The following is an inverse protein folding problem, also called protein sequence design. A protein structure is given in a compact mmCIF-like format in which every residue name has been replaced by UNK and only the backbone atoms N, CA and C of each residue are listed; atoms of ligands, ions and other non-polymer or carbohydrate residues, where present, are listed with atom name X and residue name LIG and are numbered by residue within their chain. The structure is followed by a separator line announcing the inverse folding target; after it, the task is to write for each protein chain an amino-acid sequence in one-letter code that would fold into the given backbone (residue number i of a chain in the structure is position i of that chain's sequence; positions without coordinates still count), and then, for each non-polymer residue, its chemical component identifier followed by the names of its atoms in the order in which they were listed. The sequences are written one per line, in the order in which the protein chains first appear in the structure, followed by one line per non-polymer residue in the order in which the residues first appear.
data_IF_634505433949
#
_entry.id   IF_634505433949
#
_cell.length_a   1.000
_cell.length_b   1.000
_cell.length_c   1.000
_cell.angle_alpha   90.00
_cell.angle_beta   90.00
_cell.angle_gamma   90.00
#
_symmetry.space_group_name_H-M   'P 1'
#
loop_
_entity.id
_entity.type
_entity.pdbx_description
1 polymer ?
#
# COMPACT_ATOMS: atom_id res chain seq x y z
N UNK A 1 4.08 -2.13 -7.14
CA UNK A 1 4.83 -0.89 -6.92
C UNK A 1 6.03 -1.75 -5.60
N UNK A 2 7.53 -1.58 -5.49
CA UNK A 2 7.94 -1.90 -4.54
C UNK A 2 8.56 -0.74 -3.75
N UNK A 3 8.09 -1.04 -2.37
CA UNK A 3 9.24 0.18 -1.12
C UNK A 3 9.96 -0.47 -0.43
N UNK A 4 11.57 0.15 -0.10
CA UNK A 4 12.32 -0.14 0.71
C UNK A 4 13.08 0.37 1.73
N UNK A 5 12.53 -0.36 2.51
CA UNK A 5 13.20 0.21 3.79
C UNK A 5 14.07 -0.50 4.55
N UNK A 6 15.70 -0.09 4.26
CA UNK A 6 16.43 -0.39 4.93
C UNK A 6 16.87 0.42 6.06
N UNK A 7 17.47 -0.61 7.23
CA UNK A 7 17.82 -0.82 8.76
C UNK A 7 19.40 -1.03 8.78
N UNK A 8 20.05 -0.98 9.58
CA UNK A 8 21.33 -1.37 10.35
C UNK A 8 21.47 -2.72 9.89
N UNK A 9 20.14 -3.70 10.77
CA UNK A 9 20.33 -4.97 10.79
C UNK A 9 18.79 -5.78 9.90
N UNK A 10 18.28 -4.82 9.18
CA UNK A 10 17.13 -5.66 8.63
C UNK A 10 16.91 -4.84 6.97
N UNK A 11 16.33 -6.03 6.02
CA UNK A 11 15.90 -4.85 5.03
C UNK A 11 14.23 -5.49 5.03
N UNK A 12 12.99 -4.61 4.78
CA UNK A 12 11.95 -4.88 4.18
C UNK A 12 11.44 -4.62 2.82
N UNK A 13 11.58 -5.30 2.16
CA UNK A 13 10.41 -4.76 0.68
C UNK A 13 9.03 -4.95 0.61
N UNK A 14 8.26 -3.82 0.89
CA UNK A 14 6.87 -3.63 0.70
C UNK A 14 6.57 -3.56 -0.23
N UNK A 15 5.35 -4.81 -1.32
CA UNK A 15 5.07 -4.81 -2.05
C UNK A 15 3.90 -4.49 -1.90
N UNK A 16 3.58 -3.40 -2.56
CA UNK A 16 2.06 -3.00 -2.95
C UNK A 16 1.25 -4.03 -3.79
N UNK A 17 -0.09 -4.13 -2.85
CA UNK A 17 -0.94 -5.61 -3.80
C UNK A 17 -2.27 -4.41 -4.32
N UNK A 18 -3.06 -5.06 -5.50
CA UNK A 18 -3.92 -4.60 -5.83
C UNK A 18 -5.15 -4.49 -4.56
N UNK A 19 -5.96 -3.96 -4.71
CA UNK A 19 -7.41 -4.26 -3.41
C UNK A 19 -7.58 -5.27 -3.53
N UNK A 20 -8.09 -6.17 -2.56
CA UNK A 20 -8.71 -7.61 -2.65
C UNK A 20 -10.19 -7.38 -2.54
N UNK A 21 -10.73 -6.56 -3.93
CA UNK A 21 -12.43 -6.62 -3.72
C UNK A 21 -13.13 -7.81 -4.45
N UNK A 22 -14.49 -7.66 -4.51
CA UNK A 22 -15.38 -9.01 -5.16
C UNK A 22 -14.89 -8.90 -6.91
N UNK A 23 -14.37 -9.61 -7.81
CA UNK A 23 -14.14 -9.47 -9.26
C UNK A 23 -15.47 -8.90 -9.63
N UNK A 24 -15.55 -8.15 -10.39
CA UNK A 24 -16.56 -8.07 -11.31
C UNK A 24 -16.08 -7.98 -12.69
N UNK A 25 -15.30 -7.85 -13.25
CA UNK A 25 -14.62 -7.93 -14.41
C UNK A 25 -13.53 -9.18 -14.21
N UNK A 26 -12.51 -9.20 -15.83
CA UNK A 26 -11.52 -10.19 -16.06
C UNK A 26 -10.26 -9.39 -15.41
N UNK A 27 -10.19 -7.97 -15.53
CA UNK A 27 -9.01 -7.28 -14.83
C UNK A 27 -8.90 -7.90 -13.19
N UNK A 28 -10.46 -7.86 -12.67
CA UNK A 28 -10.04 -7.94 -11.16
C UNK A 28 -9.67 -9.48 -10.42
N UNK A 29 -9.83 -10.16 -11.41
CA UNK A 29 -9.37 -11.50 -11.36
C UNK A 29 -7.52 -12.01 -11.58
N UNK A 30 -7.45 -11.47 -12.62
CA UNK A 30 -5.92 -11.02 -12.54
C UNK A 30 -5.42 -10.63 -11.59
N UNK A 31 -5.94 -8.94 -10.93
CA UNK A 31 -5.20 -8.64 -9.71
C UNK A 31 -5.47 -9.87 -8.50
N UNK A 32 -6.33 -10.62 -8.54
CA UNK A 32 -6.59 -11.38 -7.26
C UNK A 32 -5.29 -12.23 -7.52
N UNK A 33 -5.16 -12.86 -8.78
CA UNK A 33 -4.10 -13.84 -8.91
C UNK A 33 -2.64 -13.40 -8.29
N UNK A 34 -2.40 -11.90 -8.80
CA UNK A 34 -1.19 -11.05 -8.86
C UNK A 34 -1.41 -10.94 -7.13
N UNK A 35 -2.08 -10.73 -5.98
CA UNK A 35 -2.01 -10.42 -4.93
C UNK A 35 -1.91 -11.89 -4.26
N UNK A 36 -2.48 -12.92 -4.66
CA UNK A 36 -2.29 -14.73 -4.14
C UNK A 36 -0.86 -14.92 -4.49
N UNK A 37 -0.39 -14.88 -5.15
CA UNK A 37 1.07 -14.93 -5.77
C UNK A 37 1.99 -14.27 -4.87
N UNK A 38 1.59 -12.59 -4.52
CA UNK A 38 2.80 -11.76 -3.63
C UNK A 38 2.66 -12.63 -1.77
N UNK A 39 1.41 -12.39 -1.83
CA UNK A 39 0.86 -13.24 -0.18
C UNK A 39 1.36 -14.87 -0.29
N UNK A 40 1.80 -15.46 -1.32
CA UNK A 40 2.12 -16.68 -1.17
C UNK A 40 3.78 -16.86 -0.52
N UNK A 41 4.05 -15.48 -1.26
CA UNK A 41 6.03 -15.32 -1.17
C UNK A 41 6.33 -14.27 -0.06
N UNK A 42 5.58 -13.79 0.31
CA UNK A 42 5.34 -12.98 1.54
C UNK A 42 6.08 -13.76 2.80
N UNK A 43 7.28 -12.90 3.76
CA UNK A 43 7.57 -13.34 5.18
C UNK A 43 6.13 -13.18 6.14
N UNK A 44 5.69 -11.95 5.71
CA UNK A 44 5.29 -10.90 6.78
C UNK A 44 3.82 -10.17 5.72
N UNK A 45 2.77 -9.93 6.52
CA UNK A 45 1.43 -9.49 5.47
C UNK A 45 1.23 -8.47 6.60
N UNK A 46 1.26 -7.34 6.12
CA UNK A 46 0.79 -6.03 6.93
C UNK A 46 -0.40 -5.66 6.34
N UNK A 47 -1.65 -6.26 6.60
CA UNK A 47 -3.15 -5.82 6.85
C UNK A 47 -3.73 -4.54 7.51
N UNK A 48 -3.43 -3.48 6.21
CA UNK A 48 -3.86 -2.48 6.81
C UNK A 48 -5.61 -2.39 6.56
N UNK A 49 -6.23 -1.84 8.22
CA UNK A 49 -7.34 -1.61 7.69
C UNK A 49 -7.87 -0.14 8.31
N UNK A 50 -8.96 0.36 7.99
CA UNK A 50 -9.92 1.68 9.18
C UNK A 50 -10.48 1.03 10.18
N UNK A 51 -9.95 1.07 11.04
CA UNK A 51 -10.70 0.83 11.94
C UNK A 51 -11.52 2.11 12.44
N UNK A 52 -11.83 3.06 12.27
CA UNK A 52 -13.16 4.17 12.52
C UNK A 52 -14.35 3.58 11.65
N UNK A 53 -14.28 2.66 11.42
CA UNK A 53 -15.83 1.50 11.26
C UNK A 53 -15.27 0.10 11.32
N UNK A 54 -16.31 -0.45 11.49
CA UNK A 54 -16.64 -1.69 11.55
C UNK A 54 -16.27 -2.89 10.42
N UNK A 55 -16.13 -3.71 10.54
CA UNK A 55 -15.29 -4.90 9.96
C UNK A 55 -16.75 -4.92 8.68
N UNK A 56 -16.14 -5.26 7.79
CA UNK A 56 -17.70 -5.32 6.82
C UNK A 56 -17.03 -6.44 6.16
N UNK A 57 -18.41 -7.01 4.88
CA UNK A 57 -17.70 -8.01 4.32
C UNK A 57 -16.25 -8.13 3.57
N UNK A 58 -15.80 -7.10 3.22
CA UNK A 58 -14.75 -6.97 2.01
C UNK A 58 -13.43 -7.20 2.97
N UNK A 59 -13.77 -6.77 4.39
CA UNK A 59 -12.68 -7.21 5.52
C UNK A 59 -12.63 -8.85 5.83
N UNK A 60 -13.88 -9.26 5.94
CA UNK A 60 -14.01 -10.78 5.84
C UNK A 60 -13.15 -11.32 5.20
N UNK A 61 -13.89 -11.02 3.30
CA UNK A 61 -13.19 -11.89 3.00
C UNK A 61 -11.27 -11.54 2.86
N UNK A 62 -11.03 -10.24 2.72
CA UNK A 62 -9.44 -9.87 3.16
C UNK A 62 -8.82 -11.42 4.22
N UNK A 63 -9.79 -11.28 5.13
CA UNK A 63 -9.14 -12.27 6.22
C UNK A 63 -8.86 -13.82 5.70
N UNK A 64 -10.47 -13.82 5.54
CA UNK A 64 -10.18 -15.55 4.53
C UNK A 64 -9.87 -15.81 3.72
N UNK A 65 -8.64 -14.71 2.82
CA UNK A 65 -7.61 -14.89 1.69
C UNK A 65 -6.66 -14.69 2.28
N UNK A 66 -6.07 -14.31 3.22
CA UNK A 66 -4.91 -14.31 4.03
C UNK A 66 -4.69 -15.84 4.73
N UNK A 67 -5.57 -16.05 5.41
CA UNK A 67 -6.01 -17.38 6.33
C UNK A 67 -5.64 -18.36 5.10
N UNK A 68 -6.67 -18.28 4.02
CA UNK A 68 -6.25 -19.34 2.69
C UNK A 68 -4.99 -19.66 2.06
N UNK A 69 -4.26 -18.63 2.12
CA UNK A 69 -3.40 -18.51 1.02
C UNK A 69 -1.90 -18.64 1.65
N UNK A 70 -1.44 -18.26 2.96
CA UNK A 70 -0.55 -18.73 3.15
C UNK A 70 -0.88 -18.98 4.78
N UNK A 71 -0.89 -20.17 5.50
CA UNK A 71 -1.03 -20.52 6.80
C UNK A 71 0.20 -20.20 7.69
N UNK A 72 0.96 -20.03 7.13
CA UNK A 72 2.34 -19.68 7.93
C UNK A 72 3.01 -18.85 8.12
N UNK A 73 2.16 -17.36 7.10
CA UNK A 73 2.55 -16.22 7.13
C UNK A 73 2.59 -15.51 8.93
N UNK A 74 3.23 -14.66 8.64
CA UNK A 74 3.22 -13.76 10.05
C UNK A 74 2.21 -12.69 9.33
N UNK A 75 1.40 -12.65 10.43
CA UNK A 75 0.39 -11.50 10.08
C UNK A 75 0.20 -10.37 10.86
N UNK A 76 0.35 -8.96 10.73
CA UNK A 76 0.23 -8.04 11.50
C UNK A 76 -0.81 -6.92 10.50
N UNK A 77 -1.91 -6.53 11.77
CA UNK A 77 -3.06 -6.10 11.57
C UNK A 77 -2.91 -4.42 12.27
N UNK A 78 -2.34 -3.66 11.16
CA UNK A 78 -2.48 -2.25 11.05
C UNK A 78 -3.93 -1.61 11.39
N UNK A 79 -4.23 -1.50 12.47
CA UNK A 79 -5.53 -0.53 12.33
C UNK A 79 -5.63 0.92 12.51
N UNK A 80 -5.48 1.48 10.85
CA UNK A 80 -5.58 2.58 10.91
C UNK A 80 -6.43 3.60 11.03
N UNK A 81 -6.18 5.07 10.72
CA UNK A 81 -7.39 5.99 11.67
C UNK A 81 -7.95 5.97 12.32
N UNK A 82 -7.03 5.50 13.67
CA UNK A 82 -7.20 5.42 15.00
C UNK A 82 -7.51 7.01 15.26
N UNK A 83 -7.39 8.02 14.72
CA UNK A 83 -7.11 9.30 15.26
C UNK A 83 -9.07 9.93 14.65
N UNK A 84 -9.73 9.08 13.85
CA UNK A 84 -11.35 9.44 14.16
C UNK A 84 -12.08 8.26 14.63
N UNK A 85 -11.30 7.48 15.19
CA UNK A 85 -12.14 6.50 16.24
C UNK A 85 -12.35 6.64 17.58
N UNK A 86 -13.54 7.03 17.55
CA UNK A 86 -14.34 7.32 19.20
C UNK A 86 -13.95 6.29 20.04
N UNK A 87 -13.59 7.04 21.25
CA UNK A 87 -13.03 6.61 22.59
C UNK A 87 -14.23 5.19 22.62
N UNK A 88 -15.15 5.39 22.73
CA UNK A 88 -16.24 4.42 23.53
C UNK A 88 -15.47 2.72 22.61
N UNK A 89 -15.94 3.35 21.30
CA UNK A 89 -15.81 2.29 19.82
C UNK A 89 -14.31 1.69 20.23
N UNK A 90 -13.08 1.85 20.48
CA UNK A 90 -12.00 1.23 20.64
C UNK A 90 -12.25 0.17 21.15
N UNK A 91 -12.56 -0.89 22.06
CA UNK A 91 -12.85 -1.99 22.53
C UNK A 91 -13.13 -2.74 21.65
N UNK A 92 -14.79 -2.37 20.96
CA UNK A 92 -15.15 -2.98 20.02
C UNK A 92 -14.70 -3.08 18.89
N UNK A 93 -14.47 -2.50 18.44
CA UNK A 93 -13.53 -2.46 17.00
C UNK A 93 -12.49 -3.04 16.23
N UNK A 94 -11.21 -2.93 17.97
CA UNK A 94 -10.21 -3.77 17.66
C UNK A 94 -10.69 -5.13 18.00
N UNK A 95 -11.45 -5.43 19.14
CA UNK A 95 -12.43 -6.88 19.04
C UNK A 95 -12.50 -7.30 17.51
N UNK A 96 -13.63 -6.78 17.10
CA UNK A 96 -13.83 -7.16 15.71
C UNK A 96 -13.02 -7.85 14.73
N UNK A 97 -11.97 -6.49 14.56
CA UNK A 97 -10.82 -6.66 13.43
C UNK A 97 -10.00 -7.91 13.96
N UNK A 98 -9.74 -8.32 15.31
CA UNK A 98 -8.71 -9.09 16.04
C UNK A 98 -9.59 -10.90 15.41
N UNK A 99 -10.41 -11.08 15.91
CA UNK A 99 -11.84 -11.86 15.74
C UNK A 99 -11.65 -12.18 14.24
N UNK A 100 -11.49 -12.05 13.08
CA UNK A 100 -11.16 -12.02 12.05
C UNK A 100 -9.41 -12.94 11.53
N UNK A 101 -8.75 -12.89 12.02
CA UNK A 101 -7.29 -13.09 11.94
C UNK A 101 -7.01 -13.22 13.64
N UNK A 102 -7.41 -14.39 14.59
CA UNK A 102 -6.81 -14.81 16.16
C UNK A 102 -5.79 -14.46 16.29
N UNK A 103 -4.81 -14.89 15.57
CA UNK A 103 -3.15 -15.64 15.33
C UNK A 103 -2.61 -13.88 15.38
N UNK A 104 -2.95 -13.00 14.52
CA UNK A 104 -2.20 -11.56 13.84
C UNK A 104 -1.98 -10.84 15.15
N UNK A 105 -0.70 -10.62 15.22
CA UNK A 105 -0.37 -8.79 15.69
C UNK A 105 -1.09 -8.06 15.41
N UNK A 106 -1.56 -7.03 16.12
CA UNK A 106 -2.26 -5.98 15.63
C UNK A 106 -1.60 -4.48 16.56
N UNK A 107 -1.82 -3.28 15.94
CA UNK A 107 -1.58 -2.31 16.59
C UNK A 107 -2.47 -1.06 16.04
N UNK A 108 -3.42 -0.42 17.01
CA UNK A 108 -3.82 1.06 16.70
C UNK A 108 -3.28 2.15 16.00
N UNK A 109 -3.33 2.45 15.09
CA UNK A 109 -2.06 3.34 14.16
C UNK A 109 -2.79 4.93 13.35
N UNK A 110 -2.17 5.96 13.16
CA UNK A 110 -2.74 6.85 12.21
C UNK A 110 -1.56 7.25 11.45
N UNK A 111 -1.97 6.66 10.42
CA UNK A 111 -0.46 6.86 9.47
C UNK A 111 -0.59 8.56 9.03
N UNK A 112 -1.46 9.36 8.88
CA UNK A 112 -2.04 11.29 9.24
C UNK A 112 -1.19 11.44 9.76
N UNK A 113 -1.33 10.89 11.20
CA UNK A 113 -0.54 11.83 12.45
C UNK A 113 0.99 11.39 12.70
N UNK A 114 0.88 9.99 12.04
CA UNK A 114 2.62 9.45 12.48
C UNK A 114 1.89 8.86 13.97
N UNK A 115 1.21 8.76 14.35
CA UNK A 115 0.94 7.61 15.70
C UNK A 115 1.22 6.31 15.53
N UNK A 116 1.95 5.56 16.45
CA UNK A 116 2.55 4.20 16.45
C UNK A 116 2.98 4.01 14.85
N UNK A 117 3.69 5.13 13.87
CA UNK A 117 3.94 3.97 12.69
C UNK A 117 5.53 3.51 12.76
N UNK A 118 6.36 4.48 13.48
CA UNK A 118 7.43 3.43 13.93
C UNK A 118 7.77 2.61 14.69
N UNK A 119 6.84 2.59 15.54
CA UNK A 119 6.72 1.21 16.33
C UNK A 119 6.67 -0.07 15.01
N UNK A 120 5.40 0.10 14.91
CA UNK A 120 4.99 -0.42 13.82
C UNK A 120 6.36 -1.25 12.71
N UNK A 121 6.78 -0.07 12.52
CA UNK A 121 8.20 -0.36 11.32
C UNK A 121 8.92 -0.95 12.23
N UNK A 122 9.27 -0.97 13.15
CA UNK A 122 10.28 -1.48 14.12
C UNK A 122 9.77 -3.09 14.25
N UNK A 123 8.18 -3.34 14.68
CA UNK A 123 7.74 -4.82 14.77
C UNK A 123 7.71 -5.38 13.80
N UNK A 124 7.42 -4.82 12.49
CA UNK A 124 7.84 -5.54 11.07
C UNK A 124 9.17 -5.83 10.46
N UNK A 125 10.30 -5.37 10.74
CA UNK A 125 11.42 -5.81 10.57
C UNK A 125 11.85 -6.67 11.66
N UNK A 126 11.36 -6.76 13.04
CA UNK A 126 11.59 -7.86 14.04
C UNK A 126 10.90 -9.28 13.65
N UNK A 127 9.72 -9.24 12.77
CA UNK A 127 9.47 -10.26 12.21
C UNK A 127 9.92 -10.61 10.88
N UNK A 128 10.92 -10.33 10.42
CA UNK A 128 11.10 -10.68 9.29
C UNK A 128 12.15 -11.56 9.44
N UNK A 129 12.48 -13.28 8.51
CA UNK A 129 13.34 -13.98 8.61
C UNK A 129 15.24 -13.52 8.77
N UNK A 130 15.72 -14.00 8.77
CA UNK A 130 17.42 -13.92 8.66
C UNK A 130 17.90 -14.04 7.52
N UNK A 131 18.23 -13.14 6.44
CA UNK A 131 18.55 -13.53 5.16
C UNK A 131 19.39 -12.43 4.45
N UNK A 132 19.84 -12.36 3.61
CA UNK A 132 20.98 -11.43 2.78
C UNK A 132 19.89 -10.16 2.21
N UNK A 133 20.57 -9.19 2.14
CA UNK A 133 20.50 -7.80 1.73
C UNK A 133 19.83 -7.74 0.18
N UNK A 134 19.09 -7.34 -0.40
CA UNK A 134 18.28 -7.57 -1.50
C UNK A 134 18.79 -6.23 -2.87
N UNK A 135 18.99 -5.24 -1.58
CA UNK A 135 19.17 -3.95 -2.53
C UNK A 135 20.01 -3.45 -1.64
N UNK A 136 20.80 -2.44 -2.26
CA UNK A 136 22.23 -1.55 -1.56
C UNK A 136 21.09 -0.65 -0.76
N UNK A 137 21.77 0.14 0.23
CA UNK A 137 21.57 0.55 1.13
C UNK A 137 20.93 2.20 1.40
N UNK A 138 20.95 2.66 0.09
CA UNK A 138 20.27 3.68 -0.43
C UNK A 138 19.48 3.36 -1.65
N UNK A 139 18.25 2.75 -1.73
CA UNK A 139 17.91 2.32 -2.49
C UNK A 139 16.49 2.29 -2.12
N UNK A 140 15.92 3.34 -2.00
CA UNK A 140 14.00 3.64 -1.49
C UNK A 140 12.67 2.88 -2.12
N UNK A 141 13.23 2.46 -3.95
CA UNK A 141 11.90 2.18 -4.20
C UNK A 141 12.72 1.10 -5.72
N UNK A 142 12.29 0.55 -6.54
CA UNK A 142 12.41 -0.22 -7.40
C UNK A 142 12.16 0.54 -8.72
N UNK A 143 11.18 1.48 -8.60
CA UNK A 143 11.04 2.47 -9.37
C UNK A 143 12.16 4.07 -10.15
N UNK A 144 11.82 3.79 -11.23
CA UNK A 144 12.80 4.95 -11.72
C UNK A 144 12.32 6.43 -11.53
N UNK A 145 13.58 7.42 -11.57
CA UNK A 145 13.26 8.79 -11.48
C UNK A 145 11.73 9.26 -12.49
N UNK A 146 12.27 8.85 -13.82
CA UNK A 146 11.29 8.96 -14.78
C UNK A 146 9.84 8.52 -14.08
N UNK A 147 10.04 7.14 -14.18
CA UNK A 147 8.37 6.46 -13.43
C UNK A 147 7.96 7.56 -12.03
N UNK A 148 8.75 8.14 -10.90
CA UNK A 148 8.03 8.77 -10.00
C UNK A 148 8.18 9.99 -10.68
N UNK A 149 8.61 10.60 -11.33
CA UNK A 149 7.90 11.78 -11.93
C UNK A 149 6.62 11.90 -12.30
N UNK A 150 6.49 11.01 -13.01
CA UNK A 150 4.71 10.46 -13.77
C UNK A 150 4.00 10.28 -12.37
N UNK A 151 4.31 9.64 -11.58
CA UNK A 151 3.17 9.24 -10.46
C UNK A 151 2.98 10.87 -9.79
N UNK A 152 4.21 11.58 -9.64
CA UNK A 152 3.98 12.82 -8.98
C UNK A 152 3.02 13.80 -9.89
N UNK A 153 3.47 14.29 -11.29
CA UNK A 153 2.47 14.83 -12.41
C UNK A 153 1.42 14.17 -11.82
N UNK A 154 0.72 12.81 -12.13
CA UNK A 154 -0.58 12.03 -12.00
C UNK A 154 -1.36 12.60 -10.57
N UNK A 155 -0.84 12.88 -9.19
CA UNK A 155 -1.06 12.93 -8.34
C UNK A 155 -1.54 14.89 -8.46
N UNK A 156 -0.17 15.42 -8.90
CA UNK A 156 -0.72 16.85 -8.54
C UNK A 156 -1.41 17.15 -9.86
N UNK A 157 -2.05 16.68 -10.99
CA UNK A 157 -3.53 16.76 -11.86
C UNK A 157 -4.62 15.86 -11.17
N UNK A 158 -4.49 15.06 -10.26
CA UNK A 158 -5.69 14.24 -9.56
C UNK A 158 -6.02 15.47 -8.20
N UNK A 159 -5.45 16.17 -8.06
CA UNK A 159 -5.44 17.12 -7.08
C UNK A 159 -5.89 18.49 -7.09
N UNK A 160 -5.54 19.05 -8.03
CA UNK A 160 -6.00 20.34 -9.09
C UNK A 160 -7.75 19.97 -9.69
N UNK A 161 -7.93 18.84 -10.13
CA UNK A 161 -8.88 18.47 -11.12
C UNK A 161 -10.06 17.71 -9.89
N UNK A 162 -10.04 17.61 -8.89
CA UNK A 162 -10.79 16.98 -7.45
C UNK A 162 -12.30 17.00 -7.97
N UNK A 163 -12.90 17.70 -8.66
CA UNK A 163 -13.98 18.20 -9.00
C UNK A 163 -14.02 17.42 -10.44
N UNK A 164 -13.85 17.59 -11.20
CA UNK A 164 -14.02 17.03 -12.71
C UNK A 164 -13.82 15.39 -13.08
N UNK A 165 -12.39 15.12 -12.53
CA UNK A 165 -12.56 14.04 -13.17
C UNK A 165 -11.76 12.82 -12.39
N UNK A 166 -12.53 12.48 -11.21
CA UNK A 166 -12.32 11.35 -9.78
C UNK A 166 -11.15 10.47 -10.35
N UNK A 167 -10.97 9.53 -11.10
CA UNK A 167 -10.57 8.03 -11.12
C UNK A 167 -9.95 8.19 -12.84
N UNK A 168 -10.07 9.07 -13.92
CA UNK A 168 -10.00 8.50 -14.81
C UNK A 168 -8.35 9.26 -15.87
N UNK A 169 -7.53 9.59 -14.84
CA UNK A 169 -6.07 10.35 -15.45
C UNK A 169 -5.18 9.25 -15.44
N UNK A 170 -4.67 9.02 -16.67
CA UNK A 170 -3.25 9.05 -17.06
C UNK A 170 -2.06 9.76 -17.23
N UNK A 171 -0.88 9.70 -16.74
CA UNK A 171 0.27 10.23 -17.50
C UNK A 171 1.44 9.48 -18.48
N UNK A 172 1.43 10.25 -19.49
CA UNK A 172 2.52 9.27 -20.07
C UNK A 172 4.02 10.47 -20.55
N UNK A 173 4.84 9.66 -19.65
CA UNK A 173 6.38 10.19 -19.82
C UNK A 173 6.59 10.37 -21.73
N UNK A 174 6.45 11.46 -22.22
CA UNK A 174 6.95 11.15 -23.70
C UNK A 174 8.06 11.44 -23.84
N UNK A 175 9.12 12.25 -22.83
CA UNK A 175 10.29 12.89 -23.24
C UNK A 175 10.56 13.12 -21.97
N UNK A 176 12.07 12.58 -20.95
CA UNK A 176 12.90 13.11 -20.11
C UNK A 176 14.47 13.06 -20.75
N UNK A 177 14.78 14.34 -20.33
CA UNK A 177 16.09 14.92 -20.60
C UNK A 177 16.40 15.12 -18.92
N UNK A 178 17.85 14.45 -18.58
CA UNK A 178 18.67 14.76 -17.72
C UNK A 178 19.70 15.61 -18.69
N UNK A 179 19.84 17.31 -17.94
CA UNK A 179 20.88 18.16 -18.43
C UNK A 179 21.87 18.20 -17.00
N UNK A 180 23.19 18.27 -17.72
CA UNK A 180 24.56 18.20 -17.12
C UNK A 180 24.06 19.05 -15.87
N UNK A 181 23.29 19.58 -15.75
CA UNK A 181 23.18 20.66 -14.42
C UNK A 181 21.95 20.07 -13.81
N UNK A 182 21.72 20.21 -12.47
CA UNK A 182 20.34 19.85 -11.89
C UNK A 182 18.74 20.11 -12.24
N UNK A 183 19.28 20.16 -12.98
CA UNK A 183 17.35 20.14 -14.04
C UNK A 183 17.20 18.94 -15.02
N UNK A 184 15.86 18.77 -14.87
CA UNK A 184 15.38 17.72 -15.59
C UNK A 184 13.91 18.52 -16.22
N UNK A 185 14.38 18.12 -17.94
CA UNK A 185 13.17 18.53 -18.33
C UNK A 185 12.08 17.18 -19.00
N UNK A 186 10.98 17.44 -19.19
CA UNK A 186 9.98 16.39 -18.87
C UNK A 186 8.87 16.83 -19.70
N UNK A 187 8.59 16.46 -20.92
CA UNK A 187 7.45 16.25 -21.71
C UNK A 187 6.54 15.09 -21.36
N UNK A 188 5.06 15.59 -20.99
CA UNK A 188 4.33 14.65 -20.34
C UNK A 188 3.29 14.82 -21.12
N UNK A 189 2.60 14.10 -21.33
CA UNK A 189 0.74 13.73 -22.41
C UNK A 189 -0.21 13.08 -21.06
N UNK A 190 -0.95 14.07 -20.62
CA UNK A 190 -2.21 13.86 -19.63
C UNK A 190 -3.03 12.96 -20.44
N UNK A 191 -3.49 12.29 -20.12
CA UNK A 191 -4.67 10.89 -21.22
C UNK A 191 -5.84 11.22 -20.17
N UNK A 192 -6.98 11.18 -20.39
CA UNK A 192 -8.25 11.76 -19.40
C UNK A 192 -9.20 10.77 -20.15
N UNK A 193 -10.10 9.88 -19.64
CA UNK A 193 -11.31 9.44 -19.87
C UNK A 193 -12.32 9.56 -20.75
N UNK A 194 -12.40 11.25 -20.77
CA UNK A 194 -13.78 11.43 -21.35
C UNK A 194 -13.60 12.67 -22.10
N UNK A 195 -13.68 12.80 -23.65
CA UNK A 195 -13.60 13.97 -24.64
C UNK A 195 -14.08 15.55 -23.71
N UNK A 196 -14.87 15.51 -22.86
CA UNK A 196 -15.38 16.50 -21.85
C UNK A 196 -14.77 16.78 -20.63
N UNK A 197 -13.35 16.59 -20.69
CA UNK A 197 -12.42 16.88 -20.11
C UNK A 197 -10.81 17.10 -20.46
N UNK A 198 -10.91 17.22 -21.54
CA UNK A 198 -9.84 17.85 -23.03
C UNK A 198 -9.92 19.52 -22.54
#
# INVERSE_FOLDING_TARGET
QRGILTSDNAQAIFIDTPGIHRPHHALDRNMLATARGVVQEADVVLWIVDVSRKPGTDERRVAQFIQQTNESCKVFIAMNKCDLLKPQNVISHSTMYRTLCPEALWMLVSAKRGDNVEIIKNEILDLLPIGPRYYDDNVITDKTVRELSGELLRESALHYLRHEIPHGIAVLIDEFIEDEGDKIEIMATLVVENSRHK
#
